data_IF_274671748167
#
_entry.id   IF_274671748167
#
_cell.length_a   1.000
_cell.length_b   1.000
_cell.length_c   1.000
_cell.angle_alpha   90.00
_cell.angle_beta   90.00
_cell.angle_gamma   90.00
#
_symmetry.space_group_name_H-M   'P 1'
#
loop_
_entity.id
_entity.type
_entity.pdbx_description
1 polymer ?
#
# COMPACT_ATOMS: atom_id res chain seq x y z
N UNK A 1 -7.73 68.25 -27.42
CA UNK A 1 -7.21 67.58 -26.18
C UNK A 1 -7.10 66.58 -25.58
N UNK A 2 -5.98 65.57 -25.64
CA UNK A 2 -6.43 64.04 -26.02
C UNK A 2 -5.73 63.34 -24.18
N UNK A 3 -7.08 63.21 -23.18
CA UNK A 3 -6.42 62.10 -21.94
C UNK A 3 -5.93 61.81 -22.08
N UNK A 4 -4.59 61.25 -21.65
CA UNK A 4 -4.13 59.85 -21.68
C UNK A 4 -4.50 59.17 -20.17
N UNK A 5 -5.06 57.58 -20.82
CA UNK A 5 -4.99 56.67 -19.94
C UNK A 5 -3.72 56.30 -19.12
N UNK A 6 -3.75 55.97 -17.85
CA UNK A 6 -3.19 55.58 -17.25
C UNK A 6 -3.32 54.09 -17.25
N UNK A 7 -2.19 53.32 -17.58
CA UNK A 7 -2.54 51.77 -17.48
C UNK A 7 -2.75 51.23 -16.45
N UNK A 8 -3.08 49.87 -15.90
CA UNK A 8 -3.47 49.66 -14.37
C UNK A 8 -1.98 48.90 -14.08
N UNK A 9 -1.94 49.59 -12.93
CA UNK A 9 -0.98 48.96 -12.12
C UNK A 9 -0.93 47.00 -11.90
N UNK A 10 -0.39 46.61 -12.55
CA UNK A 10 -0.32 45.11 -12.60
C UNK A 10 -0.57 44.48 -10.79
N UNK A 11 -1.52 43.88 -10.67
CA UNK A 11 -1.14 43.50 -8.72
C UNK A 11 -0.11 41.88 -9.17
N UNK A 12 0.49 42.38 -8.02
CA UNK A 12 1.67 41.28 -7.97
C UNK A 12 0.71 40.30 -7.53
N UNK A 13 0.65 38.93 -8.07
CA UNK A 13 0.07 37.60 -7.60
C UNK A 13 0.83 37.55 -6.50
N UNK A 14 0.09 37.25 -5.60
CA UNK A 14 0.76 36.70 -4.17
C UNK A 14 0.97 35.39 -5.00
N UNK A 15 2.46 34.82 -5.01
CA UNK A 15 2.87 33.61 -5.11
C UNK A 15 2.08 32.47 -4.08
N UNK A 16 1.31 31.83 -4.24
CA UNK A 16 0.61 30.65 -3.18
C UNK A 16 2.04 30.00 -2.68
N UNK A 17 1.93 30.06 -1.30
CA UNK A 17 3.04 29.65 -0.32
C UNK A 17 3.32 27.82 -1.09
N UNK A 18 3.82 27.00 -1.32
CA UNK A 18 4.14 26.02 -1.67
C UNK A 18 3.15 24.69 -0.34
N UNK A 19 2.17 24.17 -0.68
CA UNK A 19 1.94 23.33 0.55
C UNK A 19 2.67 22.95 0.78
N UNK A 20 3.42 22.78 2.17
CA UNK A 20 4.48 21.17 2.39
C UNK A 20 3.77 20.27 2.63
N UNK A 21 4.36 19.53 1.62
CA UNK A 21 3.75 18.30 1.31
C UNK A 21 4.81 17.29 2.77
N UNK A 22 3.79 17.82 3.77
CA UNK A 22 4.56 17.08 4.94
C UNK A 22 3.98 15.76 4.84
N UNK A 23 4.53 14.35 4.96
CA UNK A 23 4.84 13.37 5.36
C UNK A 23 4.96 12.95 3.82
N UNK A 24 6.08 11.78 4.03
CA UNK A 24 6.84 10.48 3.23
C UNK A 24 5.56 9.56 2.92
N UNK A 25 4.22 9.68 2.15
CA UNK A 25 3.38 8.90 2.02
C UNK A 25 4.39 7.91 1.16
N UNK A 26 4.70 6.30 1.45
CA UNK A 26 5.60 5.69 1.10
C UNK A 26 4.38 4.88 -0.05
N UNK A 27 4.90 4.58 -1.33
CA UNK A 27 3.68 3.82 -1.83
C UNK A 27 4.91 2.00 -2.04
N UNK A 28 3.82 1.64 -1.62
CA UNK A 28 4.71 -0.28 -2.28
C UNK A 28 4.28 -0.65 -3.32
N UNK A 29 5.16 -0.99 -4.34
CA UNK A 29 4.72 -1.65 -5.18
C UNK A 29 4.38 -3.09 -5.16
N UNK A 30 3.74 -3.70 -5.47
CA UNK A 30 3.37 -5.34 -5.26
C UNK A 30 2.92 -6.02 -6.34
N UNK A 31 3.49 -7.08 -6.35
CA UNK A 31 2.92 -8.16 -7.92
C UNK A 31 1.68 -9.19 -7.01
N UNK A 32 0.41 -8.81 -7.99
CA UNK A 32 -0.12 -9.72 -6.90
C UNK A 32 -1.46 -10.51 -8.47
N UNK A 33 -1.49 -11.96 -8.60
CA UNK A 33 -2.45 -12.52 -9.29
C UNK A 33 -3.87 -11.84 -9.22
N UNK A 34 -4.23 -11.95 -10.29
CA UNK A 34 -5.83 -11.54 -10.67
C UNK A 34 -6.74 -12.05 -10.06
N UNK A 35 -6.77 -13.54 -10.11
CA UNK A 35 -7.71 -13.61 -9.09
C UNK A 35 -8.12 -12.57 -7.48
N UNK A 36 -6.69 -12.85 -7.00
CA UNK A 36 -6.26 -12.26 -5.29
C UNK A 36 -7.08 -10.54 -5.93
N UNK A 37 -6.57 -10.12 -6.33
CA UNK A 37 -7.06 -8.49 -6.87
C UNK A 37 -8.70 -8.61 -6.66
N UNK A 38 -9.06 -9.67 -7.89
CA UNK A 38 -10.44 -9.68 -7.89
C UNK A 38 -11.13 -10.39 -6.73
N UNK A 39 -10.71 -10.56 -5.66
CA UNK A 39 -11.36 -11.31 -4.48
C UNK A 39 -10.85 -9.90 -3.39
N UNK A 40 -9.90 -9.09 -3.51
CA UNK A 40 -9.81 -8.15 -2.51
C UNK A 40 -10.99 -6.67 -3.18
N UNK A 41 -11.31 -6.79 -4.13
CA UNK A 41 -12.28 -5.57 -4.79
C UNK A 41 -13.31 -6.31 -4.50
N UNK A 42 -13.93 -7.39 -4.54
CA UNK A 42 -14.92 -8.10 -4.12
C UNK A 42 -15.71 -7.67 -2.95
N UNK A 43 -14.55 -7.63 -2.32
CA UNK A 43 -14.34 -7.32 -0.26
C UNK A 43 -14.87 -5.85 0.06
N UNK A 44 -14.00 -5.58 -1.03
CA UNK A 44 -13.85 -3.52 -0.80
C UNK A 44 -15.22 -3.29 -1.32
N UNK A 45 -15.97 -3.77 -2.29
CA UNK A 45 -17.26 -3.57 -2.65
C UNK A 45 -18.08 -3.54 -1.44
N UNK A 46 -18.37 -4.71 -0.80
CA UNK A 46 -19.48 -5.45 0.02
C UNK A 46 -19.00 -4.72 1.60
N UNK A 47 -17.65 -4.02 1.70
CA UNK A 47 -17.62 -3.49 2.87
C UNK A 47 -17.77 -1.63 2.51
N UNK A 48 -18.64 -1.41 1.50
CA UNK A 48 -18.69 -0.19 1.22
C UNK A 48 -17.92 0.76 0.94
N UNK A 49 -16.43 0.83 0.36
CA UNK A 49 -15.84 1.39 -0.54
C UNK A 49 -14.91 1.54 0.49
N UNK A 50 -14.14 0.74 1.16
CA UNK A 50 -12.92 0.82 2.07
C UNK A 50 -11.88 1.44 0.87
N UNK A 51 -11.07 2.02 1.31
CA UNK A 51 -9.85 2.24 0.57
C UNK A 51 -8.73 1.50 0.18
N UNK A 52 -8.62 0.44 -0.76
CA UNK A 52 -7.69 -0.94 -0.76
C UNK A 52 -6.71 -0.64 0.11
N UNK A 53 -5.39 0.63 0.43
CA UNK A 53 -4.57 0.82 0.78
C UNK A 53 -4.47 0.31 2.03
N UNK A 54 -6.00 1.09 2.56
CA UNK A 54 -6.24 0.87 4.53
C UNK A 54 -6.45 -0.65 4.73
N UNK A 55 -7.15 -1.33 3.85
CA UNK A 55 -7.90 -2.46 3.76
C UNK A 55 -6.60 -3.55 3.75
N UNK A 56 -5.80 -3.13 2.76
CA UNK A 56 -4.36 -4.31 2.66
C UNK A 56 -3.43 -3.40 3.95
N UNK A 57 -3.48 -2.53 4.66
CA UNK A 57 -2.74 -1.80 5.67
C UNK A 57 -2.86 -2.85 6.92
N UNK A 58 -4.09 -2.88 7.19
CA UNK A 58 -4.79 -3.57 8.18
C UNK A 58 -4.03 -4.97 8.33
N UNK A 59 -4.21 -5.53 6.87
CA UNK A 59 -3.94 -6.93 6.63
C UNK A 59 -3.00 -7.43 6.89
N UNK A 60 -1.60 -6.16 6.41
CA UNK A 60 -0.64 -6.59 7.10
C UNK A 60 0.00 -6.57 8.65
N UNK A 61 -1.14 -5.57 9.26
CA UNK A 61 -0.58 -5.86 10.65
C UNK A 61 -1.20 -6.62 11.27
N UNK A 62 -2.67 -7.46 11.00
CA UNK A 62 -2.85 -8.37 11.10
C UNK A 62 -1.89 -9.44 10.88
N UNK A 63 -1.21 -9.90 9.94
CA UNK A 63 -0.21 -10.86 10.15
C UNK A 63 1.09 -11.04 10.58
N UNK A 64 1.29 -9.47 11.00
CA UNK A 64 2.62 -9.07 12.20
C UNK A 64 2.02 -9.91 13.54
N UNK A 65 0.56 -9.90 13.86
CA UNK A 65 0.22 -10.10 15.24
C UNK A 65 -0.17 -11.81 14.74
N UNK A 66 0.26 -12.90 13.62
CA UNK A 66 -0.14 -13.93 13.91
C UNK A 66 1.32 -14.44 14.53
N UNK A 67 1.12 -15.57 15.24
CA UNK A 67 2.27 -16.16 16.16
C UNK A 67 3.24 -16.91 14.79
N UNK A 68 3.10 -17.70 13.50
CA UNK A 68 3.83 -18.26 12.98
C UNK A 68 3.83 -17.22 11.69
N UNK A 69 4.00 -16.10 11.31
CA UNK A 69 4.03 -15.18 10.49
C UNK A 69 5.22 -15.59 9.31
N UNK A 70 6.16 -16.14 9.85
CA UNK A 70 7.25 -16.42 9.19
C UNK A 70 6.81 -17.34 8.06
N UNK A 71 6.67 -18.59 9.15
CA UNK A 71 6.19 -19.85 8.49
C UNK A 71 5.50 -19.69 7.06
N UNK A 72 4.41 -18.77 7.51
CA UNK A 72 3.04 -18.59 6.53
C UNK A 72 4.16 -17.94 5.04
N UNK A 73 5.33 -16.73 5.27
CA UNK A 73 6.16 -16.06 3.98
C UNK A 73 6.89 -17.26 3.54
N UNK A 74 7.64 -18.18 4.39
CA UNK A 74 7.76 -19.15 3.36
C UNK A 74 7.72 -19.99 2.73
N UNK A 75 6.42 -20.01 3.27
CA UNK A 75 5.16 -21.65 2.70
C UNK A 75 4.97 -20.67 1.60
N UNK A 76 4.94 -19.73 1.35
CA UNK A 76 4.03 -18.89 -0.17
C UNK A 76 3.98 -19.48 -1.21
N UNK A 77 3.42 -19.93 -2.18
CA UNK A 77 3.32 -20.28 -3.19
C UNK A 77 2.85 -19.66 -3.94
N UNK A 78 3.83 -18.47 -4.86
CA UNK A 78 3.47 -17.39 -6.09
C UNK A 78 3.32 -17.81 -7.30
N UNK A 79 2.56 -18.58 -8.10
CA UNK A 79 2.01 -18.30 -9.51
C UNK A 79 2.50 -16.99 -10.19
N UNK A 80 3.32 -17.02 -10.95
CA UNK A 80 4.00 -16.48 -12.20
C UNK A 80 2.84 -15.85 -12.89
N UNK A 81 2.16 -16.76 -13.55
CA UNK A 81 1.24 -16.45 -13.95
C UNK A 81 0.09 -15.46 -14.18
N UNK A 82 -0.58 -14.22 -15.12
CA UNK A 82 -1.54 -13.36 -14.88
C UNK A 82 -1.41 -12.45 -13.69
N UNK A 83 -0.09 -11.99 -13.66
CA UNK A 83 0.15 -11.32 -12.21
C UNK A 83 -0.05 -9.29 -12.52
N UNK A 84 -0.54 -8.78 -11.83
CA UNK A 84 -0.31 -7.58 -11.84
C UNK A 84 0.36 -6.51 -10.43
N UNK A 85 0.91 -5.39 -11.38
CA UNK A 85 1.94 -4.72 -10.77
C UNK A 85 1.13 -3.56 -10.04
N UNK A 86 -0.01 -3.52 -8.83
CA UNK A 86 -0.33 -2.67 -8.19
C UNK A 86 0.14 -1.73 -7.13
N UNK A 87 -0.15 -0.39 -6.96
CA UNK A 87 0.52 0.45 -6.08
C UNK A 87 -0.37 0.78 -4.94
N UNK A 88 0.38 0.75 -3.72
CA UNK A 88 -0.75 0.69 -2.59
C UNK A 88 0.34 1.45 -2.12
N UNK A 89 -0.70 2.65 -0.99
CA UNK A 89 -0.47 3.33 -0.11
C UNK A 89 -0.69 2.64 1.14
N UNK A 90 0.69 2.68 2.28
CA UNK A 90 0.35 2.16 3.26
C UNK A 90 0.18 2.95 4.14
N UNK A 91 -0.50 2.37 5.23
CA UNK A 91 -0.35 3.34 6.72
C UNK A 91 1.22 3.37 7.93
N UNK A 92 1.51 4.43 8.62
CA UNK A 92 2.52 4.11 8.41
C UNK A 92 3.09 3.54 9.68
N UNK A 93 1.64 2.72 11.05
CA UNK A 93 1.62 1.59 11.09
C UNK A 93 1.63 0.23 10.70
N UNK A 94 1.53 0.10 9.72
CA UNK A 94 1.34 -0.94 8.87
C UNK A 94 2.72 -1.05 7.73
N UNK A 95 3.67 0.30 7.57
CA UNK A 95 5.05 0.15 7.14
C UNK A 95 5.62 -0.42 8.34
N UNK A 96 5.78 0.10 9.81
CA UNK A 96 6.16 -0.22 11.06
C UNK A 96 6.25 -1.89 10.96
N UNK A 97 5.02 -2.24 10.92
CA UNK A 97 5.03 -3.78 11.23
C UNK A 97 5.20 -4.48 10.07
N UNK A 98 5.23 -3.89 8.78
CA UNK A 98 6.27 -4.74 7.59
C UNK A 98 7.67 -4.65 7.71
N UNK A 99 7.96 -3.58 8.39
CA UNK A 99 9.70 -3.76 9.06
C UNK A 99 10.20 -4.61 9.66
N UNK A 100 9.40 -4.81 10.38
CA UNK A 100 9.46 -5.29 11.96
C UNK A 100 9.70 -6.74 11.31
N UNK A 101 8.37 -7.36 10.43
CA UNK A 101 8.59 -8.22 9.53
C UNK A 101 9.77 -9.16 8.68
N UNK A 102 10.35 -7.72 8.32
CA UNK A 102 11.16 -7.60 7.10
C UNK A 102 12.96 -8.07 8.35
N UNK A 103 13.14 -7.55 9.24
CA UNK A 103 14.00 -7.51 10.31
C UNK A 103 13.90 -8.89 10.81
N UNK A 104 12.65 -9.66 11.13
CA UNK A 104 12.58 -10.73 11.87
C UNK A 104 13.01 -12.31 10.56
N UNK A 105 12.59 -11.70 9.93
CA UNK A 105 13.00 -12.90 8.59
C UNK A 105 13.89 -12.88 8.40
N UNK A 106 14.90 -11.49 8.12
CA UNK A 106 16.35 -11.54 8.38
C UNK A 106 17.26 -12.26 9.11
N UNK A 107 16.83 -12.30 10.59
CA UNK A 107 17.63 -12.80 11.73
C UNK A 107 17.33 -13.91 11.76
N UNK A 108 16.11 -14.57 10.79
CA UNK A 108 16.07 -16.26 10.86
C UNK A 108 16.83 -16.63 9.84
N UNK A 109 17.10 -15.94 8.71
CA UNK A 109 18.01 -16.29 7.39
C UNK A 109 16.91 -16.12 6.41
N UNK A 110 15.69 -15.77 6.74
CA UNK A 110 14.76 -15.82 4.90
C UNK A 110 15.67 -14.62 3.83
N UNK A 111 16.16 -15.24 3.24
CA UNK A 111 16.69 -14.72 2.03
C UNK A 111 15.65 -15.09 0.60
N UNK A 112 14.68 -13.11 0.40
CA UNK A 112 14.27 -13.44 -1.06
C UNK A 112 13.87 -12.56 -1.79
N UNK A 113 14.15 -12.12 -2.85
CA UNK A 113 14.32 -11.33 -4.09
C UNK A 113 13.01 -10.49 -3.66
N UNK A 114 11.98 -11.23 -3.92
CA UNK A 114 10.64 -10.63 -3.83
C UNK A 114 10.05 -10.07 -2.39
N UNK A 115 10.43 -10.58 -1.18
CA UNK A 115 10.23 -10.50 0.21
C UNK A 115 9.05 -9.63 0.54
N UNK A 116 9.11 -8.57 0.08
CA UNK A 116 8.19 -7.62 0.25
C UNK A 116 6.72 -7.73 0.02
N UNK A 117 6.92 -7.92 -1.75
CA UNK A 117 5.74 -8.62 -2.31
C UNK A 117 5.31 -9.69 -1.64
N UNK A 118 6.20 -10.82 -1.22
CA UNK A 118 5.65 -12.25 -0.87
C UNK A 118 5.06 -11.68 0.54
N UNK A 119 5.29 -10.90 1.83
CA UNK A 119 4.66 -10.56 2.62
C UNK A 119 3.43 -9.94 3.08
N UNK A 120 3.39 -9.31 1.60
CA UNK A 120 1.99 -8.39 1.54
C UNK A 120 0.82 -8.97 0.97
N UNK A 121 1.29 -10.27 -0.13
CA UNK A 121 0.41 -11.44 -0.63
C UNK A 121 -0.34 -12.66 0.53
N UNK A 122 1.18 -12.71 1.30
CA UNK A 122 0.69 -14.07 2.69
C UNK A 122 -0.07 -13.12 3.13
N UNK A 123 -0.19 -12.00 3.65
CA UNK A 123 -1.15 -10.81 4.17
C UNK A 123 -2.36 -10.88 3.76
N UNK A 124 -2.61 -10.57 2.52
CA UNK A 124 -3.61 -10.79 1.69
C UNK A 124 -4.40 -11.67 1.71
N UNK A 125 -3.47 -12.87 1.58
CA UNK A 125 -4.80 -14.66 2.10
C UNK A 125 -5.00 -14.49 2.77
N UNK A 126 -4.23 -14.43 3.94
CA UNK A 126 -4.61 -14.68 5.20
C UNK A 126 -5.53 -14.02 5.49
N UNK A 127 -5.96 -12.56 5.52
CA UNK A 127 -7.14 -11.72 5.36
C UNK A 127 -8.14 -12.38 4.69
N UNK A 128 -8.30 -12.48 3.67
CA UNK A 128 -9.27 -13.75 2.87
C UNK A 128 -9.46 -14.91 3.21
N UNK A 129 -8.24 -15.23 3.75
CA UNK A 129 -8.82 -16.75 4.26
C UNK A 129 -10.10 -16.29 5.62
N UNK A 130 -9.71 -15.20 6.73
CA UNK A 130 -10.23 -15.08 7.50
C UNK A 130 -11.71 -14.66 7.45
N UNK A 131 -11.78 -14.14 5.98
CA UNK A 131 -13.26 -13.23 6.07
C UNK A 131 -14.09 -14.64 4.90
N UNK A 132 -13.42 -15.81 5.12
CA UNK A 132 -13.92 -17.48 4.25
C UNK A 132 -14.14 -17.05 2.91
N UNK A 133 -13.35 -16.08 1.84
CA UNK A 133 -13.33 -16.06 0.42
C UNK A 133 -11.99 -16.52 -0.47
N UNK A 134 -11.53 -17.04 0.39
CA UNK A 134 -10.36 -18.52 -0.52
C UNK A 134 -10.65 -20.62 0.03
#
# INVERSE_FOLDING_TARGET
MVKAFNPPHARKSKSAKPLKLNSSVRRASIRMPEKMLEEVNKILELEGKTHKGKWISKAIIDLYETEDFIGLIDEEWFDRANNFAIQVVLTKEAQSALNNIIKEAKQQGLERNDFISATIRVAITNALVREGNF
#
